data_IF_169426025331
#
_entry.id   IF_169426025331
#
_cell.length_a   1.000
_cell.length_b   1.000
_cell.length_c   1.000
_cell.angle_alpha   90.00
_cell.angle_beta   90.00
_cell.angle_gamma   90.00
#
_symmetry.space_group_name_H-M   'P 1'
#
loop_
_entity.id
_entity.type
_entity.pdbx_description
1 polymer ?
#
# COMPACT_ATOMS: atom_id res chain seq x y z
N UNK A 1 -23.10 30.71 -7.56
CA UNK A 1 -23.08 28.66 -8.05
C UNK A 1 -21.94 27.87 -7.63
N UNK A 2 -20.98 28.84 -8.34
CA UNK A 2 -19.89 27.72 -8.16
C UNK A 2 -19.19 27.17 -6.90
N UNK A 3 -19.28 28.40 -5.91
CA UNK A 3 -18.17 27.86 -4.58
C UNK A 3 -19.45 26.90 -3.75
N UNK A 4 -20.83 26.89 -4.14
CA UNK A 4 -21.83 25.92 -3.16
C UNK A 4 -21.74 24.30 -4.06
N UNK A 5 -21.41 24.82 -5.31
CA UNK A 5 -20.75 22.73 -5.84
C UNK A 5 -19.41 22.47 -5.55
N UNK A 6 -18.44 23.39 -5.51
CA UNK A 6 -17.45 22.65 -4.58
C UNK A 6 -17.44 22.55 -3.08
N UNK A 7 -18.05 23.33 -2.52
CA UNK A 7 -18.43 22.70 -1.20
C UNK A 7 -19.18 21.16 -0.69
N UNK A 8 -20.11 21.11 -1.99
CA UNK A 8 -20.91 19.95 -2.21
C UNK A 8 -20.17 18.62 -2.48
N UNK A 9 -19.54 18.93 -3.23
CA UNK A 9 -17.89 17.70 -3.67
C UNK A 9 -17.32 17.76 -2.72
N UNK A 10 -16.92 18.77 -2.08
CA UNK A 10 -16.36 18.53 -0.68
C UNK A 10 -16.62 17.35 0.56
N UNK A 11 -17.76 17.89 0.58
CA UNK A 11 -18.84 17.51 1.78
C UNK A 11 -18.85 15.67 1.29
N UNK A 12 -19.35 15.10 0.04
CA UNK A 12 -19.77 13.86 -0.27
C UNK A 12 -17.88 13.45 -0.47
N UNK A 13 -16.90 13.94 -0.82
CA UNK A 13 -16.13 13.11 -0.68
C UNK A 13 -15.53 12.95 0.66
N UNK A 14 -15.50 13.84 1.53
CA UNK A 14 -15.27 13.62 2.88
C UNK A 14 -16.15 12.43 3.57
N UNK A 15 -17.69 12.90 3.21
CA UNK A 15 -18.40 11.63 3.82
C UNK A 15 -17.91 10.58 3.39
N UNK A 16 -17.82 10.04 1.85
CA UNK A 16 -17.21 8.87 1.57
C UNK A 16 -15.64 8.03 1.86
N UNK A 17 -15.24 8.82 2.44
CA UNK A 17 -13.37 8.75 3.07
C UNK A 17 -13.87 8.43 4.73
N UNK A 18 -14.94 9.23 5.40
CA UNK A 18 -15.33 8.37 6.42
C UNK A 18 -16.04 7.20 6.59
N UNK A 19 -17.09 7.30 5.92
CA UNK A 19 -17.26 5.34 5.64
C UNK A 19 -16.84 4.16 5.07
N UNK A 20 -15.70 4.48 4.41
CA UNK A 20 -14.36 3.50 3.76
C UNK A 20 -13.37 3.39 4.81
N UNK A 21 -13.22 4.42 5.53
CA UNK A 21 -12.23 4.39 6.80
C UNK A 21 -12.84 3.92 7.59
N UNK A 22 -14.09 3.81 8.22
CA UNK A 22 -14.84 3.13 9.03
C UNK A 22 -14.95 1.71 8.69
N UNK A 23 -15.31 1.25 7.16
CA UNK A 23 -15.60 0.07 6.75
C UNK A 23 -14.06 -0.71 6.92
N UNK A 24 -12.54 0.08 6.96
CA UNK A 24 -11.44 -0.40 7.15
C UNK A 24 -11.27 -0.69 8.21
N UNK A 25 -11.37 0.23 9.31
CA UNK A 25 -11.27 -0.23 10.48
C UNK A 25 -12.40 -1.19 11.42
N UNK A 26 -13.14 -1.84 10.89
CA UNK A 26 -13.85 -2.58 11.61
C UNK A 26 -13.13 -3.71 10.87
N UNK A 27 -13.36 -3.91 9.54
CA UNK A 27 -12.08 -5.21 9.09
C UNK A 27 -10.60 -5.33 9.66
N UNK A 28 -10.04 -4.54 10.12
CA UNK A 28 -8.85 -4.63 10.98
C UNK A 28 -8.85 -4.88 12.20
N UNK A 29 -9.71 -4.77 12.88
CA UNK A 29 -10.43 -4.83 14.05
C UNK A 29 -11.00 -6.14 14.55
N UNK A 30 -11.59 -6.89 13.33
CA UNK A 30 -12.33 -8.02 13.65
C UNK A 30 -11.26 -9.54 12.99
N UNK A 31 -10.48 -8.79 12.15
CA UNK A 31 -9.93 -10.16 11.15
C UNK A 31 -8.58 -9.78 10.61
N UNK A 32 -8.00 -8.52 11.43
CA UNK A 32 -6.97 -7.87 10.89
C UNK A 32 -6.42 -7.74 9.51
N UNK A 33 -7.21 -7.90 8.68
CA UNK A 33 -6.92 -7.19 6.95
C UNK A 33 -8.45 -6.69 6.32
N UNK A 34 -7.97 -6.11 5.37
CA UNK A 34 -9.17 -5.53 5.06
C UNK A 34 -8.72 -5.20 3.61
N UNK A 35 -9.67 -5.77 2.75
CA UNK A 35 -9.69 -5.45 0.58
C UNK A 35 -11.16 -4.88 0.56
N UNK A 36 -10.83 -3.83 -0.11
CA UNK A 36 -12.12 -2.93 -0.39
C UNK A 36 -11.76 -2.82 -2.00
N UNK A 37 -12.39 -3.34 -3.14
CA UNK A 37 -12.26 -3.53 -4.39
C UNK A 37 -12.97 -1.76 -4.77
N UNK A 38 -12.41 -1.32 -6.10
CA UNK A 38 -12.61 0.10 -6.38
C UNK A 38 -13.15 1.15 -5.46
N UNK A 39 -11.91 1.15 -4.18
CA UNK A 39 -12.34 1.90 -2.85
C UNK A 39 -11.36 2.94 -2.76
N UNK A 40 -10.27 3.53 -3.36
CA UNK A 40 -9.92 4.69 -3.40
C UNK A 40 -10.36 5.76 -4.64
N UNK A 41 -10.59 6.47 -3.66
CA UNK A 41 -11.22 8.05 -4.13
C UNK A 41 -10.99 8.21 -5.92
N UNK A 42 -11.79 8.31 -6.98
CA UNK A 42 -11.72 8.06 -8.08
C UNK A 42 -10.41 9.54 -8.88
N UNK A 43 -10.56 10.34 -8.04
CA UNK A 43 -10.09 11.36 -8.64
C UNK A 43 -7.88 11.24 -7.98
N UNK A 44 -8.50 10.44 -6.95
CA UNK A 44 -6.67 10.09 -6.74
C UNK A 44 -6.26 8.91 -7.23
N UNK A 45 -6.95 8.02 -7.72
CA UNK A 45 -6.47 6.99 -8.41
C UNK A 45 -6.64 7.24 -9.78
N UNK A 46 -7.42 8.17 -10.31
CA UNK A 46 -7.34 8.37 -12.06
C UNK A 46 -5.58 9.36 -11.95
N UNK A 47 -5.62 10.20 -10.70
CA UNK A 47 -4.14 10.92 -10.83
C UNK A 47 -2.88 10.09 -10.60
N UNK A 48 -3.12 8.65 -9.71
CA UNK A 48 -1.87 8.25 -9.40
C UNK A 48 -1.54 7.25 -10.83
N UNK A 49 -2.47 7.09 -11.72
CA UNK A 49 -2.53 6.14 -12.67
C UNK A 49 -1.75 7.08 -13.81
N UNK A 50 -2.33 7.80 -13.96
CA UNK A 50 -1.66 9.39 -14.64
C UNK A 50 -0.22 9.56 -14.43
N UNK A 51 0.49 9.64 -13.55
CA UNK A 51 1.44 9.89 -13.27
C UNK A 51 2.41 8.45 -13.62
N UNK A 52 2.14 7.37 -13.18
CA UNK A 52 2.62 6.15 -13.30
C UNK A 52 2.47 6.30 -14.73
N UNK A 53 2.08 6.47 -15.34
CA UNK A 53 1.98 6.25 -16.98
C UNK A 53 2.92 7.02 -17.31
N UNK A 54 3.10 8.38 -17.15
CA UNK A 54 4.63 9.17 -17.05
C UNK A 54 5.86 8.46 -16.91
N UNK A 55 5.94 8.05 -15.99
CA UNK A 55 7.16 7.55 -14.93
C UNK A 55 8.03 7.17 -16.07
N UNK A 56 9.09 7.02 -17.11
CA UNK A 56 10.13 7.09 -17.07
C UNK A 56 10.90 6.02 -16.43
N UNK A 57 11.72 4.56 -17.23
CA UNK A 57 11.93 3.16 -16.52
C UNK A 57 13.08 3.65 -15.72
N UNK A 58 14.00 4.74 -16.13
CA UNK A 58 14.93 5.28 -15.54
C UNK A 58 14.69 6.01 -14.33
N UNK A 59 13.31 6.34 -14.08
CA UNK A 59 13.34 6.67 -12.09
C UNK A 59 12.96 5.64 -11.07
N UNK A 60 12.45 4.37 -11.68
CA UNK A 60 12.67 2.92 -10.99
C UNK A 60 13.64 2.93 -10.61
N UNK A 61 14.06 2.07 -9.56
CA UNK A 61 15.29 1.30 -9.24
C UNK A 61 14.72 -0.20 -9.28
N UNK A 62 15.75 -1.18 -8.98
CA UNK A 62 15.39 -2.21 -8.67
C UNK A 62 14.78 -2.51 -7.45
N UNK A 63 14.01 -3.19 -6.56
CA UNK A 63 13.58 -3.44 -5.19
C UNK A 63 14.35 -4.67 -4.80
N UNK A 64 14.85 -4.14 -3.68
CA UNK A 64 15.95 -5.19 -2.60
C UNK A 64 15.20 -5.41 -1.10
N UNK A 65 16.01 -6.18 -0.34
CA UNK A 65 15.53 -6.35 0.74
C UNK A 65 16.58 -6.31 1.93
N UNK A 66 16.05 -6.21 2.81
CA UNK A 66 17.02 -5.52 4.18
C UNK A 66 16.64 -4.14 4.53
N UNK A 67 17.36 -3.51 5.16
CA UNK A 67 18.19 -1.88 5.82
C UNK A 67 19.60 -1.90 6.36
N UNK A 68 19.32 -0.61 5.84
CA UNK A 68 21.22 -0.26 6.23
C UNK A 68 22.13 -1.07 5.35
N UNK A 69 23.24 -1.17 6.03
CA UNK A 69 24.39 -1.50 4.73
C UNK A 69 23.82 -3.13 4.78
N UNK A 70 22.79 -3.74 5.19
CA UNK A 70 22.44 -4.78 4.60
C UNK A 70 21.26 -5.17 3.80
N UNK A 71 21.96 -4.20 2.76
CA UNK A 71 20.49 -4.12 1.60
C UNK A 71 21.34 -5.06 0.31
N UNK A 72 20.80 -6.24 0.64
CA UNK A 72 21.22 -7.41 -0.31
C UNK A 72 20.21 -7.45 -1.36
N UNK A 73 20.42 -6.91 -2.74
CA UNK A 73 19.90 -7.13 -3.94
C UNK A 73 19.20 -8.48 -3.99
N UNK A 74 18.26 -9.41 -3.87
CA UNK A 74 18.27 -10.74 -4.07
C UNK A 74 17.10 -10.64 -4.69
N UNK A 75 17.47 -11.17 -6.05
CA UNK A 75 16.36 -11.42 -7.51
C UNK A 75 15.67 -12.62 -7.32
N UNK A 76 15.98 -13.31 -6.43
CA UNK A 76 15.64 -14.71 -5.90
C UNK A 76 14.33 -14.69 -5.19
N UNK A 77 14.18 -13.35 -4.56
CA UNK A 77 12.81 -13.18 -3.73
C UNK A 77 11.80 -12.08 -4.02
N UNK A 78 12.33 -11.03 -4.78
CA UNK A 78 11.63 -9.99 -5.32
C UNK A 78 11.98 -9.60 -6.66
N UNK A 79 11.40 -9.43 -7.63
CA UNK A 79 11.90 -8.97 -8.63
C UNK A 79 11.48 -8.61 -9.19
N UNK A 80 10.81 -6.85 -8.51
CA UNK A 80 10.03 -5.43 -9.01
C UNK A 80 10.72 -4.31 -9.25
N UNK A 81 10.64 -3.43 -9.41
CA UNK A 81 11.26 -1.90 -9.91
C UNK A 81 10.18 -0.81 -8.69
N UNK A 82 10.93 -0.09 -8.00
CA UNK A 82 10.13 1.15 -7.31
C UNK A 82 10.56 2.05 -7.28
N UNK A 83 9.62 3.38 -7.24
CA UNK A 83 9.79 4.57 -6.90
C UNK A 83 9.27 4.98 -5.72
N UNK A 84 9.72 5.37 -5.00
CA UNK A 84 9.64 6.15 -3.67
C UNK A 84 8.37 7.37 -4.17
N UNK A 85 7.36 7.39 -2.57
CA UNK A 85 6.68 8.78 -3.22
C UNK A 85 7.10 9.71 -1.92
N UNK A 86 7.53 10.65 -2.34
CA UNK A 86 8.18 12.02 -1.36
C UNK A 86 7.95 13.24 -1.79
N UNK A 87 6.30 13.12 -2.33
CA UNK A 87 5.73 14.37 -2.30
C UNK A 87 5.53 15.40 -3.32
N UNK A 88 6.56 15.00 -4.54
CA UNK A 88 7.25 15.70 -5.36
C UNK A 88 6.53 16.13 -6.80
N UNK A 89 5.52 15.09 -6.42
CA UNK A 89 4.70 15.59 -7.55
C UNK A 89 3.00 15.17 -6.86
N UNK A 90 1.70 16.57 -7.80
CA UNK A 90 0.77 16.40 -7.17
C UNK A 90 0.14 15.30 -6.79
N UNK A 91 -0.29 14.30 -7.52
CA UNK A 91 -0.47 12.40 -7.43
C UNK A 91 -0.04 12.44 -6.25
N UNK A 92 1.52 12.48 -5.69
CA UNK A 92 1.76 12.02 -4.89
C UNK A 92 1.36 12.62 -3.21
N UNK A 93 1.48 13.82 -3.35
CA UNK A 93 0.79 14.77 -2.66
C UNK A 93 -0.42 14.31 -2.41
N UNK A 94 -1.40 13.77 -3.14
CA UNK A 94 -2.83 14.25 -3.28
C UNK A 94 -2.82 12.38 -2.10
N UNK A 95 -2.36 11.59 -2.68
CA UNK A 95 -2.35 10.43 -2.25
C UNK A 95 -1.46 10.43 -0.69
N UNK A 96 -0.51 10.91 -0.35
CA UNK A 96 0.19 11.33 0.65
C UNK A 96 -0.81 12.01 1.63
N UNK A 97 -1.76 12.86 1.48
CA UNK A 97 -2.49 13.49 1.81
C UNK A 97 -3.77 12.71 2.31
N UNK A 98 -4.14 11.94 1.45
CA UNK A 98 -5.30 11.12 1.69
C UNK A 98 -4.92 9.78 2.80
N UNK A 99 -3.63 9.02 2.70
CA UNK A 99 -3.22 8.41 3.50
C UNK A 99 -2.97 9.11 5.28
N UNK A 100 -2.82 10.32 5.30
CA UNK A 100 -2.57 10.83 6.72
C UNK A 100 -3.95 10.97 6.78
N UNK A 101 -4.74 11.13 6.19
CA UNK A 101 -6.31 11.59 6.83
C UNK A 101 -6.91 9.44 7.33
N UNK A 102 -6.27 8.63 6.26
CA UNK A 102 -6.78 7.62 6.79
C UNK A 102 -6.02 6.94 8.37
N UNK A 103 -4.39 7.62 8.43
CA UNK A 103 -3.94 7.11 9.99
C UNK A 103 -4.77 7.86 10.91
N UNK A 104 -5.13 9.01 11.16
CA UNK A 104 -5.57 9.81 11.87
C UNK A 104 -7.19 9.55 12.14
N UNK A 105 -7.47 9.06 11.47
CA UNK A 105 -9.02 8.52 11.64
C UNK A 105 -8.72 6.57 12.31
N UNK A 106 -7.72 6.21 11.74
CA UNK A 106 -7.73 5.13 12.97
C UNK A 106 -7.01 4.87 13.88
N UNK A 107 -5.80 5.96 13.80
CA UNK A 107 -5.70 6.36 15.22
C UNK A 107 -6.87 6.53 16.37
N UNK A 108 -7.35 7.47 15.63
CA UNK A 108 -8.38 7.72 16.70
C UNK A 108 -9.96 6.88 17.13
N UNK A 109 -9.74 5.75 15.74
CA UNK A 109 -10.75 4.41 16.23
C UNK A 109 -10.14 3.18 16.77
N UNK A 110 -8.94 2.61 16.85
CA UNK A 110 -8.14 1.96 17.11
C UNK A 110 -7.12 2.22 18.16
N UNK A 111 -6.63 2.99 18.03
CA UNK A 111 -5.47 3.83 19.05
C UNK A 111 -4.09 3.01 18.52
N UNK A 112 -3.58 2.78 16.92
CA UNK A 112 -2.74 1.86 16.95
C UNK A 112 -1.14 3.12 16.87
N UNK A 113 -1.67 4.46 16.96
CA UNK A 113 -0.42 4.84 17.33
C UNK A 113 0.46 5.49 16.16
N UNK A 114 -0.51 5.00 14.93
CA UNK A 114 0.52 5.53 13.37
C UNK A 114 1.20 6.44 13.46
N UNK A 115 2.61 6.68 13.13
CA UNK A 115 3.22 8.10 13.45
C UNK A 115 3.38 8.42 11.77
N UNK A 116 4.48 7.83 11.25
CA UNK A 116 5.00 8.29 9.76
C UNK A 116 4.11 7.24 8.90
N UNK A 117 4.63 7.68 7.46
CA UNK A 117 3.68 6.55 6.50
C UNK A 117 4.76 6.48 5.36
N UNK A 118 5.49 5.72 4.60
CA UNK A 118 6.45 5.93 3.86
C UNK A 118 5.49 4.57 2.32
N UNK A 119 5.99 5.28 1.32
CA UNK A 119 5.09 4.44 0.05
C UNK A 119 5.83 5.14 -1.08
N UNK A 120 5.72 3.09 -2.30
CA UNK A 120 6.38 3.89 -3.22
C UNK A 120 5.63 2.74 -4.66
N UNK A 121 5.58 3.58 -5.57
CA UNK A 121 5.17 3.16 -7.03
C UNK A 121 5.93 1.46 -6.92
N UNK A 122 5.14 0.73 -7.54
CA UNK A 122 5.80 -0.91 -7.51
C UNK A 122 5.23 -0.94 -9.30
N UNK A 123 6.53 -1.74 -10.30
CA UNK A 123 6.14 -2.26 -11.29
C UNK A 123 6.56 -3.29 -11.57
N UNK A 124 5.62 -4.61 -11.75
CA UNK A 124 6.23 -6.08 -12.03
C UNK A 124 6.10 -6.34 -13.44
N UNK A 125 7.00 -6.24 -14.15
CA UNK A 125 6.68 -6.84 -15.41
C UNK A 125 6.15 -8.33 -15.49
N UNK A 126 6.13 -8.57 -16.85
CA UNK A 126 5.60 -10.61 -16.97
C UNK A 126 6.39 -11.21 -16.45
N UNK A 127 6.03 -12.10 -15.75
CA UNK A 127 6.29 -13.02 -14.66
C UNK A 127 7.15 -12.88 -13.38
N UNK A 128 7.39 -11.54 -13.22
CA UNK A 128 7.56 -11.10 -12.14
C UNK A 128 6.82 -11.01 -11.03
N UNK A 129 7.44 -11.34 -9.67
CA UNK A 129 7.15 -11.76 -8.37
C UNK A 129 7.53 -11.46 -7.29
N UNK A 130 7.08 -11.73 -5.99
CA UNK A 130 7.29 -11.54 -5.04
C UNK A 130 6.87 -12.68 -3.69
N UNK A 131 8.14 -13.28 -3.59
CA UNK A 131 7.67 -14.56 -2.58
C UNK A 131 7.12 -14.22 -1.39
N UNK A 132 6.49 -15.48 -1.08
CA UNK A 132 6.21 -14.98 0.19
C UNK A 132 7.22 -14.50 1.52
N UNK A 133 6.43 -13.51 2.39
CA UNK A 133 6.87 -12.82 3.80
C UNK A 133 6.35 -12.13 3.94
N UNK A 134 6.93 -11.49 5.35
CA UNK A 134 6.23 -10.57 5.89
C UNK A 134 6.59 -9.15 5.94
N UNK A 135 5.74 -8.18 6.03
CA UNK A 135 6.40 -7.13 5.85
C UNK A 135 7.15 -6.41 7.20
N UNK A 136 6.90 -6.94 8.52
CA UNK A 136 7.59 -6.85 10.01
C UNK A 136 8.01 -8.25 10.59
N UNK A 137 9.16 -8.26 11.03
CA UNK A 137 9.57 -8.89 11.54
C UNK A 137 9.16 -9.09 12.78
N UNK A 138 8.42 -9.83 13.80
CA UNK A 138 8.00 -9.88 14.97
C UNK A 138 9.00 -9.80 15.95
N UNK A 139 8.65 -8.35 16.39
CA UNK A 139 9.71 -7.29 17.70
C UNK A 139 10.40 -6.57 16.99
N UNK A 140 10.33 -6.38 15.92
CA UNK A 140 10.90 -5.13 15.37
C UNK A 140 9.70 -4.52 14.84
N UNK A 141 9.09 -3.57 15.41
CA UNK A 141 8.01 -3.03 15.79
C UNK A 141 7.88 -1.32 15.34
N UNK A 142 8.80 -1.38 13.50
CA UNK A 142 8.38 0.13 13.25
C UNK A 142 7.14 -0.49 12.54
N UNK A 143 7.09 -0.83 11.87
CA UNK A 143 5.56 -1.38 10.74
C UNK A 143 4.68 -1.74 10.87
N UNK A 144 3.16 -1.07 11.31
CA UNK A 144 2.23 -1.64 12.41
C UNK A 144 0.89 -1.88 11.30
N UNK A 145 0.90 -1.50 10.20
CA UNK A 145 0.08 -1.27 9.14
C UNK A 145 0.45 -1.18 7.81
N UNK A 146 0.27 -2.08 6.42
CA UNK A 146 0.16 -2.49 5.43
C UNK A 146 -0.64 -2.31 4.52
N UNK A 147 -0.78 -1.37 3.54
CA UNK A 147 -1.27 -0.77 2.58
C UNK A 147 -0.84 -0.94 1.15
N UNK A 148 -1.49 -1.52 0.21
CA UNK A 148 -1.62 -1.78 -0.99
C UNK A 148 -2.21 -1.30 -1.82
N UNK A 149 -2.41 -0.25 -2.88
CA UNK A 149 -3.31 0.20 -4.26
C UNK A 149 -2.88 -0.50 -5.29
N UNK A 150 -3.69 -0.54 -6.32
CA UNK A 150 -3.53 -1.18 -7.56
C UNK A 150 -3.97 -0.27 -8.84
N UNK A 151 -3.42 -0.09 -9.80
CA UNK A 151 -3.46 1.09 -11.22
C UNK A 151 -3.69 0.42 -12.24
N UNK A 152 -4.44 -0.62 -12.19
CA UNK A 152 -4.36 -1.84 -13.38
C UNK A 152 -5.73 -1.74 -13.95
N UNK A 153 -6.11 -0.93 -14.79
CA UNK A 153 -7.44 -0.68 -15.31
C UNK A 153 -7.74 -2.27 -16.59
N UNK A 154 -8.84 -3.00 -16.16
CA UNK A 154 -9.46 -3.65 -17.39
C UNK A 154 -8.48 -4.92 -16.81
N UNK A 155 -8.05 -5.60 -15.88
CA UNK A 155 -7.35 -6.92 -15.08
C UNK A 155 -8.38 -7.38 -15.35
N UNK A 156 -7.60 -8.69 -15.61
CA UNK A 156 -8.96 -10.06 -16.10
C UNK A 156 -8.43 -11.12 -14.87
N UNK A 157 -8.97 -11.79 -14.51
CA UNK A 157 -9.13 -13.15 -13.79
C UNK A 157 -7.64 -14.07 -14.50
N UNK A 158 -7.40 -13.94 -15.51
CA UNK A 158 -6.46 -14.75 -16.87
C UNK A 158 -4.99 -14.19 -16.50
N UNK A 159 -5.31 -12.85 -16.08
CA UNK A 159 -3.58 -12.01 -16.29
C UNK A 159 -2.60 -12.69 -14.81
N UNK A 160 -3.35 -13.48 -14.12
CA UNK A 160 -2.45 -13.66 -12.70
C UNK A 160 -2.60 -12.65 -11.92
N UNK A 161 -1.47 -12.36 -10.90
CA UNK A 161 -0.81 -11.08 -10.66
C UNK A 161 -1.37 -10.81 -8.88
N UNK A 162 -2.03 -11.58 -8.78
CA UNK A 162 -3.20 -11.62 -7.12
C UNK A 162 -1.52 -11.88 -6.47
N UNK A 163 -2.01 -10.67 -5.47
CA UNK A 163 -1.45 -10.44 -3.84
C UNK A 163 -1.99 -11.88 -3.47
N UNK A 164 -1.37 -12.79 -2.60
CA UNK A 164 -2.23 -13.54 -2.34
C UNK A 164 -1.71 -13.40 -0.74
N UNK A 165 -2.68 -13.15 0.96
CA UNK A 165 -2.85 -12.78 2.07
C UNK A 165 -2.84 -14.31 2.98
N UNK A 166 -1.87 -14.68 3.69
CA UNK A 166 -2.34 -15.89 4.12
C UNK A 166 -2.35 -15.78 6.04
N UNK A 167 -3.15 -16.54 6.55
CA UNK A 167 -3.50 -16.21 7.69
C UNK A 167 -2.36 -16.55 8.94
N UNK A 168 -1.22 -17.15 8.51
CA UNK A 168 -0.35 -17.87 8.75
C UNK A 168 1.02 -18.61 8.11
N UNK A 169 2.21 -18.68 8.48
CA UNK A 169 2.94 -19.92 8.00
C UNK A 169 2.53 -21.34 6.99
N UNK A 170 1.16 -21.78 7.80
CA UNK A 170 0.90 -22.89 7.47
C UNK A 170 -0.87 -23.04 6.64
N UNK A 171 -0.90 -22.22 6.62
CA UNK A 171 -2.32 -21.89 5.74
C UNK A 171 -1.12 -21.62 4.14
N UNK A 172 -2.14 -22.71 3.07
CA UNK A 172 -1.65 -22.95 2.08
C UNK A 172 -2.57 -22.01 0.68
N UNK A 173 -3.70 -21.89 1.16
CA UNK A 173 -4.58 -21.58 0.17
C UNK A 173 -4.69 -20.16 0.14
N UNK A 174 -4.70 -19.28 1.37
CA UNK A 174 -4.72 -17.96 1.19
C UNK A 174 -5.41 -16.86 0.95
N UNK A 175 -6.36 -15.78 1.01
CA UNK A 175 -7.22 -14.67 0.50
C UNK A 175 -6.49 -14.00 -0.62
N UNK A 176 -6.82 -14.24 -2.26
CA UNK A 176 -6.61 -13.59 -3.44
C UNK A 176 -6.92 -12.35 -3.91
N UNK A 177 -6.47 -11.36 -3.77
CA UNK A 177 -6.32 -10.21 -4.03
C UNK A 177 -6.25 -9.61 -6.04
N UNK A 178 -7.66 -9.74 -6.39
CA UNK A 178 -7.04 -9.69 -7.85
C UNK A 178 -6.67 -8.00 -7.87
N UNK A 179 -5.65 -7.58 -8.72
CA UNK A 179 -4.72 -6.00 -8.81
C UNK A 179 -5.45 -5.03 -9.84
N UNK A 180 -6.79 -5.05 -9.39
CA UNK A 180 -7.77 -4.52 -10.24
C UNK A 180 -8.00 -2.96 -9.88
N UNK A 181 -7.73 -1.69 -10.62
CA UNK A 181 -7.70 -0.82 -10.77
C UNK A 181 -8.46 -0.41 -9.63
N UNK A 182 -8.10 0.85 -8.41
CA UNK A 182 -8.48 1.52 -7.65
C UNK A 182 -8.69 0.52 -6.42
N UNK A 183 -8.48 -1.12 -6.26
CA UNK A 183 -8.69 -1.78 -4.86
C UNK A 183 -7.73 -1.53 -4.35
N UNK A 184 -8.23 -1.38 -2.99
CA UNK A 184 -7.35 -1.38 -1.25
C UNK A 184 -7.36 -2.56 -0.92
N UNK A 185 -6.09 -2.82 -0.49
CA UNK A 185 -5.56 -3.97 0.44
C UNK A 185 -5.04 -3.48 2.08
N UNK A 186 -5.87 -3.38 3.02
CA UNK A 186 -4.77 -3.07 4.05
C UNK A 186 -4.81 -3.97 5.13
N UNK A 187 -3.74 -4.51 6.06
CA UNK A 187 -3.29 -5.58 6.94
C UNK A 187 -2.40 -5.53 7.42
N UNK A 188 -2.40 -6.41 9.13
CA UNK A 188 -1.40 -5.51 10.13
C UNK A 188 -0.12 -6.15 9.34
N UNK A 189 1.05 -5.60 9.45
CA UNK A 189 2.49 -5.76 9.00
C UNK A 189 2.99 -7.05 9.59
N UNK A 190 3.04 -7.32 10.41
CA UNK A 190 3.71 -7.91 11.58
C UNK A 190 3.11 -9.71 11.04
N UNK A 191 1.54 -9.86 10.79
CA UNK A 191 0.27 -10.99 11.37
C UNK A 191 0.23 -11.51 9.85
N UNK A 192 0.52 -10.68 8.75
CA UNK A 192 -0.04 -11.75 7.56
C UNK A 192 1.24 -11.45 6.89
N UNK A 193 1.74 -13.02 6.62
CA UNK A 193 2.48 -13.65 5.07
C UNK A 193 1.97 -13.31 4.24
N UNK A 194 2.71 -12.54 3.17
CA UNK A 194 1.38 -12.78 1.88
C UNK A 194 2.99 -12.69 0.89
N UNK A 195 2.30 -12.89 -0.89
CA UNK A 195 3.31 -13.23 -1.75
C UNK A 195 2.34 -12.57 -2.76
N UNK A 196 3.28 -12.27 -3.94
CA UNK A 196 2.44 -11.43 -5.17
C UNK A 196 2.85 -12.73 -5.99
N UNK A 197 2.19 -13.05 -6.63
CA UNK A 197 1.96 -14.47 -8.14
C UNK A 197 2.44 -13.51 -9.52
N UNK A 198 3.63 -13.89 -9.87
CA UNK A 198 3.30 -13.87 -11.16
C UNK A 198 2.17 -13.57 -12.80
N UNK A 199 2.32 -12.37 -13.37
CA UNK A 199 1.56 -11.80 -13.82
C UNK A 199 2.04 -11.90 -15.60
N UNK A 200 0.75 -11.99 -16.38
CA UNK A 200 0.89 -11.98 -17.71
C UNK A 200 1.52 -10.79 -18.77
N UNK A 201 1.02 -9.55 -17.70
CA UNK A 201 1.23 -8.62 -18.54
C UNK A 201 1.54 -7.16 -16.78
N UNK A 202 1.89 -6.23 -17.48
CA UNK A 202 2.68 -5.13 -16.79
C UNK A 202 1.90 -4.78 -15.16
N UNK A 203 2.05 -5.19 -14.13
CA UNK A 203 1.13 -5.05 -12.94
C UNK A 203 1.83 -3.98 -12.39
N UNK A 204 0.91 -2.71 -11.60
CA UNK A 204 1.10 -1.86 -11.07
C UNK A 204 0.51 -1.54 -10.06
N UNK A 205 1.17 -1.20 -8.75
CA UNK A 205 0.75 -1.08 -7.68
C UNK A 205 1.55 0.22 -6.69
N UNK A 206 0.94 0.49 -5.74
CA UNK A 206 1.61 1.39 -4.74
C UNK A 206 1.52 0.54 -3.12
N UNK A 207 2.75 0.53 -2.91
CA UNK A 207 3.24 -0.40 -1.47
C UNK A 207 3.26 0.56 -0.51
N UNK A 208 2.79 0.65 0.36
CA UNK A 208 2.71 1.72 1.75
C UNK A 208 2.78 0.90 3.09
N UNK A 209 3.76 1.79 4.16
CA UNK A 209 3.78 1.37 5.85
C UNK A 209 3.26 2.71 6.62
N UNK A 210 2.90 2.40 7.73
CA UNK A 210 2.41 2.95 8.57
C UNK A 210 3.06 2.65 9.76
N UNK A 211 4.31 3.51 10.53
CA UNK A 211 5.13 2.87 11.46
C UNK A 211 4.85 3.93 12.23
N UNK A 212 5.03 2.86 13.79
CA UNK A 212 4.77 3.96 15.64
C UNK A 212 6.14 4.26 15.34
N UNK A 213 6.25 5.30 16.25
CA UNK A 213 7.41 6.21 16.76
C UNK A 213 8.00 4.82 17.70
N UNK A 214 9.49 4.77 17.28
CA UNK A 214 10.16 3.70 18.52
C UNK A 214 11.17 4.50 18.98
N UNK A 215 11.25 5.91 19.36
CA UNK A 215 12.20 6.47 19.93
C UNK A 215 12.09 6.36 21.72
N UNK A 216 11.90 5.15 21.80
CA UNK A 216 12.34 4.84 23.08
C UNK A 216 14.39 4.54 23.58
N UNK A 217 14.24 5.46 24.43
CA UNK A 217 15.90 5.56 24.95
C UNK A 217 16.58 4.87 24.14
N UNK A 218 17.82 5.61 23.52
CA UNK A 218 19.35 5.27 23.00
C UNK A 218 19.47 4.45 21.54
N UNK A 219 18.39 4.36 20.51
CA UNK A 219 18.43 4.43 19.19
C UNK A 219 17.87 5.04 18.52
N UNK A 220 18.52 6.49 18.02
CA UNK A 220 17.83 7.42 17.09
C UNK A 220 18.04 7.03 15.22
N UNK A 221 16.57 6.49 15.19
CA UNK A 221 16.32 6.24 13.43
C UNK A 221 17.06 7.14 12.76
N UNK A 222 18.35 6.71 11.67
CA UNK A 222 18.92 7.44 11.22
C UNK A 222 17.88 7.77 10.05
N UNK A 223 17.60 9.38 9.37
CA UNK A 223 17.10 9.94 8.73
C UNK A 223 18.04 9.67 7.28
N UNK A 224 17.75 9.27 6.30
CA UNK A 224 17.88 9.55 4.75
C UNK A 224 16.72 8.84 3.84
#
# INVERSE_FOLDING_TARGET
MALAKLNLLSDEGHFFNETLFGLIANDIEQQGFSIRPNALPETIANSLYQHQQHMHTHQYDNAGIGRGDDFLHNDFVRTDEICWINGDSDAGQAWLNWTAQLKDFLNRRLYLGLFSFESHFAHYAPNDYYKRHYDAFRGEANRVLSIVTYLNPGWLPTDGGELVIYQNDHDRQGTKVVPLFGTLAVFLSEEFPHEVLPATRDRYSIAGWYRVNTSTDNRVDPPR
#
